data_IF_846407827683
#
_entry.id   IF_846407827683
#
_cell.length_a   1.000
_cell.length_b   1.000
_cell.length_c   1.000
_cell.angle_alpha   90.00
_cell.angle_beta   90.00
_cell.angle_gamma   90.00
#
_symmetry.space_group_name_H-M   'P 1'
#
loop_
_entity.id
_entity.type
_entity.pdbx_description
1 polymer ?
#
# COMPACT_ATOMS: atom_id res chain seq x y z
N UNK A 1 17.10 -8.46 16.31
CA UNK A 1 16.92 -8.02 14.85
C UNK A 1 15.91 -6.43 14.29
N UNK A 2 16.87 -5.34 14.21
CA UNK A 2 15.93 -4.12 14.72
C UNK A 2 14.31 -4.23 13.53
N UNK A 3 13.53 -3.97 14.49
CA UNK A 3 11.63 -3.56 14.11
C UNK A 3 11.90 -2.12 14.22
N UNK A 4 12.81 -1.49 13.33
CA UNK A 4 12.80 -0.31 12.25
C UNK A 4 11.47 -0.09 11.96
N UNK A 5 10.89 0.53 12.98
CA UNK A 5 9.29 1.30 12.55
C UNK A 5 9.41 1.54 11.51
N UNK A 6 9.66 1.35 10.53
CA UNK A 6 9.48 2.03 8.95
C UNK A 6 7.97 2.32 8.90
N UNK A 7 7.86 3.75 9.13
CA UNK A 7 6.59 4.72 8.68
C UNK A 7 6.95 5.37 7.60
N UNK A 8 6.29 4.59 6.31
CA UNK A 8 6.38 5.14 5.09
C UNK A 8 5.14 5.93 4.63
N UNK A 9 5.41 7.26 4.10
CA UNK A 9 4.37 8.01 4.46
C UNK A 9 3.57 7.97 2.49
N UNK A 10 2.54 8.23 2.49
CA UNK A 10 1.99 7.24 1.91
C UNK A 10 1.55 8.27 0.41
N UNK A 11 2.34 9.84 0.57
CA UNK A 11 2.37 10.75 -0.42
C UNK A 11 3.93 9.75 -1.22
N UNK A 12 5.23 9.34 -0.69
CA UNK A 12 6.41 8.59 -1.12
C UNK A 12 5.43 7.07 -2.46
N UNK A 13 4.54 6.70 -1.96
CA UNK A 13 3.99 5.24 -2.49
C UNK A 13 2.93 6.28 -3.69
N UNK A 14 2.12 7.09 -3.73
CA UNK A 14 1.40 7.83 -4.58
C UNK A 14 2.93 7.60 -5.86
N UNK A 15 3.91 7.40 -5.35
CA UNK A 15 5.02 8.50 -6.28
C UNK A 15 5.28 7.17 -7.16
N UNK A 16 6.01 6.47 -5.88
CA UNK A 16 6.65 5.05 -6.43
C UNK A 16 5.63 4.43 -7.42
N UNK A 17 4.25 4.24 -7.22
CA UNK A 17 3.24 3.54 -8.23
C UNK A 17 2.84 3.98 -8.83
N UNK A 18 3.52 5.33 -9.21
CA UNK A 18 2.34 6.38 -10.31
C UNK A 18 1.10 6.27 -10.25
N UNK A 19 0.39 6.09 -9.07
CA UNK A 19 -1.31 6.00 -9.21
C UNK A 19 -1.56 7.82 -8.10
N UNK A 20 -2.91 7.76 -8.44
CA UNK A 20 -3.37 8.77 -8.22
C UNK A 20 -3.84 8.63 -6.39
N UNK A 21 -4.12 9.52 -5.21
CA UNK A 21 -4.46 9.40 -4.05
C UNK A 21 -6.04 8.39 -3.76
N UNK A 22 -6.70 8.87 -4.98
CA UNK A 22 -8.17 7.97 -4.47
C UNK A 22 -8.14 6.33 -5.17
N UNK A 23 -7.06 6.19 -5.71
CA UNK A 23 -6.63 4.58 -6.28
C UNK A 23 -5.90 3.91 -5.06
N UNK A 24 -4.92 4.35 -4.16
CA UNK A 24 -3.82 3.99 -3.07
C UNK A 24 -5.38 4.24 -2.13
N UNK A 25 -5.85 4.88 -1.93
CA UNK A 25 -6.98 5.10 -0.36
C UNK A 25 -7.94 3.37 -0.79
N UNK A 26 -8.44 3.43 -2.06
CA UNK A 26 -9.09 2.19 -2.47
C UNK A 26 -8.49 1.23 -2.33
N UNK A 27 -7.31 0.96 -2.90
CA UNK A 27 -6.31 -0.09 -2.19
C UNK A 27 -6.14 -0.47 -0.82
N UNK A 28 -6.27 0.49 -0.51
CA UNK A 28 -5.43 0.84 1.47
C UNK A 28 -7.04 0.01 1.96
N UNK A 29 -8.58 0.40 1.79
CA UNK A 29 -9.30 0.14 1.64
C UNK A 29 -9.46 -1.47 1.69
N UNK A 30 -9.28 -2.36 0.33
CA UNK A 30 -9.69 -3.56 -0.12
C UNK A 30 -8.94 -4.10 0.93
N UNK A 31 -7.58 -3.98 0.76
CA UNK A 31 -6.58 -4.49 1.69
C UNK A 31 -7.24 -4.23 3.48
N UNK A 32 -7.77 -3.98 3.73
CA UNK A 32 -8.31 -3.36 5.69
C UNK A 32 -7.16 -2.56 6.14
N UNK A 33 -6.03 -2.08 5.27
CA UNK A 33 -5.38 -1.30 6.12
C UNK A 33 -5.62 0.33 6.33
N UNK A 34 -5.10 0.36 7.63
CA UNK A 34 -5.80 1.98 8.26
C UNK A 34 -4.20 2.80 8.66
N UNK A 35 -4.03 3.99 7.42
CA UNK A 35 -3.26 4.76 7.57
C UNK A 35 -2.94 5.37 8.67
N UNK A 36 -1.83 5.14 9.40
CA UNK A 36 -1.58 6.28 11.10
C UNK A 36 -1.82 7.59 10.45
N UNK A 37 -2.36 8.38 10.60
CA UNK A 37 -2.23 10.11 10.43
C UNK A 37 -1.16 10.72 11.10
N UNK A 38 -0.06 11.26 10.83
CA UNK A 38 0.82 11.61 11.62
C UNK A 38 1.19 13.30 11.38
N UNK A 39 0.50 14.35 12.04
CA UNK A 39 0.80 15.78 11.43
C UNK A 39 0.04 16.26 9.96
N UNK A 40 0.56 16.14 9.08
CA UNK A 40 0.09 16.50 7.75
C UNK A 40 0.20 15.22 6.64
N UNK A 41 0.79 14.64 7.36
CA UNK A 41 0.63 12.80 6.21
C UNK A 41 0.38 12.14 6.86
N UNK A 42 -0.12 10.68 5.83
CA UNK A 42 -0.86 9.65 6.44
C UNK A 42 0.84 8.42 6.71
N UNK A 43 0.91 7.67 7.20
CA UNK A 43 1.85 6.73 7.24
C UNK A 43 1.09 4.89 6.83
N UNK A 44 2.08 4.28 6.40
CA UNK A 44 1.50 3.07 6.67
C UNK A 44 3.30 2.50 6.87
N UNK A 45 3.00 1.50 8.13
CA UNK A 45 3.84 0.35 8.28
C UNK A 45 4.66 -0.24 7.11
N UNK A 46 5.66 -1.05 7.44
CA UNK A 46 6.67 -1.80 6.43
C UNK A 46 5.51 -2.89 5.83
N UNK A 47 5.17 -3.37 6.85
CA UNK A 47 4.20 -4.81 7.01
C UNK A 47 3.02 -4.45 5.51
N UNK A 48 1.88 -3.43 6.28
CA UNK A 48 1.08 -2.41 5.03
C UNK A 48 1.93 -2.39 3.74
N UNK A 49 3.17 -1.66 3.61
CA UNK A 49 3.76 -1.48 1.96
C UNK A 49 4.08 -2.93 1.68
N UNK A 50 4.68 -3.95 2.08
CA UNK A 50 4.70 -5.31 1.60
C UNK A 50 3.03 -5.75 1.17
N UNK A 51 1.87 -5.63 1.61
CA UNK A 51 1.16 -6.15 1.07
C UNK A 51 0.46 -4.90 -0.30
N UNK A 52 0.81 -4.34 -0.03
CA UNK A 52 0.62 -3.56 -0.95
C UNK A 52 1.57 -3.03 -2.66
N UNK A 53 2.71 -3.62 -2.16
CA UNK A 53 3.50 -4.07 -3.40
C UNK A 53 3.37 -5.74 -3.56
N UNK A 54 2.96 -6.53 -3.25
CA UNK A 54 2.28 -7.46 -3.38
C UNK A 54 0.78 -7.80 -4.32
N UNK A 55 0.00 -6.68 -4.19
CA UNK A 55 -1.29 -6.18 -4.63
C UNK A 55 -0.86 -5.19 -6.29
N UNK A 56 0.37 -5.01 -6.29
CA UNK A 56 0.63 -4.12 -7.49
C UNK A 56 1.76 -4.40 -8.02
N UNK A 57 2.77 -5.92 -7.92
CA UNK A 57 3.46 -6.32 -8.31
C UNK A 57 2.72 -7.68 -9.10
N UNK A 58 3.17 -7.45 -10.52
CA UNK A 58 2.45 -8.28 -12.00
C UNK A 58 3.39 -9.59 -11.77
N UNK A 59 4.58 -9.91 -11.13
CA UNK A 59 5.58 -10.79 -10.92
C UNK A 59 5.20 -11.77 -9.75
N UNK A 60 4.02 -11.54 -9.29
CA UNK A 60 3.57 -12.03 -7.71
C UNK A 60 2.72 -12.82 -8.31
N UNK A 61 2.77 -14.56 -7.29
CA UNK A 61 2.54 -15.63 -8.22
C UNK A 61 0.98 -15.89 -8.68
N UNK A 62 1.16 -15.95 -10.01
CA UNK A 62 -0.16 -15.93 -10.77
C UNK A 62 -1.81 -16.30 -10.16
N UNK A 63 -1.32 -17.27 -8.83
CA UNK A 63 -2.41 -17.79 -8.20
C UNK A 63 -3.16 -16.72 -7.44
N UNK A 64 -2.59 -15.99 -7.04
CA UNK A 64 -3.60 -14.96 -5.55
C UNK A 64 -4.07 -13.59 -6.49
N UNK A 65 -3.96 -13.19 -7.50
CA UNK A 65 -4.12 -11.94 -8.09
C UNK A 65 -5.51 -11.42 -8.59
N UNK A 66 -6.42 -12.90 -9.16
CA UNK A 66 -7.85 -12.67 -9.62
C UNK A 66 -8.90 -11.82 -8.48
N UNK A 67 -8.25 -11.22 -7.21
CA UNK A 67 -9.14 -10.84 -6.27
C UNK A 67 -9.77 -9.35 -6.48
N UNK A 68 -8.52 -8.45 -7.66
CA UNK A 68 -9.06 -6.86 -7.46
C UNK A 68 -9.30 -6.02 -9.01
N UNK A 69 -9.59 -7.56 -9.68
CA UNK A 69 -10.36 -6.25 -11.09
C UNK A 69 -11.63 -5.71 -10.75
N UNK A 70 -11.33 -4.38 -10.26
CA UNK A 70 -12.39 -3.28 -10.44
C UNK A 70 -12.44 -2.69 -11.53
N UNK A 71 -13.66 -2.94 -12.63
CA UNK A 71 -14.17 -2.26 -13.24
C UNK A 71 -13.89 -0.60 -13.61
#
# INVERSE_FOLDING_TARGET
>A
MESEIDRFPVKSLMERYSITRSVLYKRLKGLGIVPTKFGRQSYVTGKELTLLDQLHDPNCNPRDVNRWRVD
#
